data_IF_318418453908
#
_entry.id   IF_318418453908
#
_cell.length_a   1.000
_cell.length_b   1.000
_cell.length_c   1.000
_cell.angle_alpha   90.00
_cell.angle_beta   90.00
_cell.angle_gamma   90.00
#
_symmetry.space_group_name_H-M   'P 1'
#
loop_
_entity.id
_entity.type
_entity.pdbx_description
1 polymer ?
#
# COMPACT_ATOMS: atom_id res chain seq x y z
N UNK A 1 8.40 -20.66 21.33
CA UNK A 1 8.38 -22.05 20.90
C UNK A 1 7.89 -22.80 22.72
N UNK A 2 7.24 -24.20 23.09
CA UNK A 2 6.92 -24.29 23.74
C UNK A 2 7.86 -25.22 24.27
N UNK A 3 8.70 -25.63 23.07
CA UNK A 3 9.91 -26.39 23.29
C UNK A 3 11.23 -25.49 23.35
N UNK A 4 12.66 -26.00 23.92
CA UNK A 4 13.85 -25.50 24.11
C UNK A 4 14.74 -26.58 23.56
N UNK A 5 15.67 -25.99 22.87
CA UNK A 5 17.35 -27.03 22.69
C UNK A 5 18.18 -26.44 23.79
N UNK A 6 19.45 -27.33 24.00
CA UNK A 6 20.13 -26.82 24.99
C UNK A 6 21.82 -28.16 24.80
N UNK A 7 22.60 -27.69 24.41
CA UNK A 7 24.19 -28.56 24.54
C UNK A 7 24.41 -28.26 25.55
N UNK A 8 25.06 -29.46 26.62
CA UNK A 8 25.61 -29.08 27.95
C UNK A 8 26.97 -28.54 27.61
N UNK A 9 27.15 -27.90 28.74
CA UNK A 9 28.19 -26.67 29.09
C UNK A 9 29.89 -27.98 28.31
N UNK A 10 29.70 -29.57 29.04
CA UNK A 10 30.78 -30.26 29.15
C UNK A 10 30.90 -31.04 28.15
N UNK A 11 30.34 -30.33 26.93
CA UNK A 11 30.54 -31.06 24.97
C UNK A 11 31.83 -30.90 24.91
N UNK A 12 32.69 -31.80 24.68
CA UNK A 12 33.89 -31.96 23.90
C UNK A 12 33.73 -31.50 22.56
N UNK A 13 33.20 -32.02 21.58
CA UNK A 13 32.81 -32.14 20.05
C UNK A 13 32.10 -30.27 19.97
N UNK A 14 32.41 -30.46 18.37
CA UNK A 14 31.59 -29.08 17.49
C UNK A 14 30.03 -29.28 17.33
N UNK A 15 29.46 -30.19 18.35
CA UNK A 15 28.54 -30.59 17.91
C UNK A 15 27.29 -29.43 18.38
N UNK A 16 26.50 -28.55 17.91
CA UNK A 16 25.92 -28.05 17.57
C UNK A 16 24.07 -28.33 17.26
N UNK A 17 23.18 -27.82 17.82
CA UNK A 17 21.67 -28.11 18.26
C UNK A 17 20.59 -27.05 17.73
N UNK A 18 20.25 -26.81 16.64
CA UNK A 18 19.42 -25.88 15.89
C UNK A 18 18.30 -26.03 16.82
N UNK A 19 17.59 -24.78 17.21
CA UNK A 19 16.63 -24.44 18.31
C UNK A 19 15.25 -25.22 18.63
N UNK A 20 15.18 -26.38 17.19
CA UNK A 20 14.18 -27.32 16.95
C UNK A 20 12.71 -26.20 16.25
N UNK A 21 11.93 -27.70 15.88
CA UNK A 21 10.46 -27.04 14.93
C UNK A 21 9.72 -27.64 15.75
N UNK A 22 8.39 -27.20 16.53
CA UNK A 22 7.60 -27.86 16.49
C UNK A 22 6.37 -28.12 15.30
N UNK A 23 6.28 -29.41 14.98
CA UNK A 23 5.80 -29.94 13.81
C UNK A 23 4.64 -30.53 14.18
N UNK A 24 3.77 -31.21 15.47
CA UNK A 24 2.77 -31.65 16.10
C UNK A 24 2.39 -30.92 17.33
N UNK A 25 2.18 -29.93 17.24
CA UNK A 25 1.85 -29.14 18.80
C UNK A 25 0.62 -29.71 19.84
N UNK A 26 0.03 -31.08 19.18
CA UNK A 26 -0.89 -31.23 19.78
C UNK A 26 -0.37 -33.03 19.87
N UNK A 27 0.69 -33.54 20.40
CA UNK A 27 1.59 -34.11 20.56
C UNK A 27 1.29 -34.42 22.46
N UNK A 28 0.68 -35.50 22.63
CA UNK A 28 0.81 -35.15 24.17
C UNK A 28 2.62 -34.98 24.88
N UNK A 29 3.24 -35.68 24.45
CA UNK A 29 4.52 -35.98 25.12
C UNK A 29 5.52 -34.65 24.68
N UNK A 30 4.97 -33.50 23.96
CA UNK A 30 5.52 -32.33 23.55
C UNK A 30 6.71 -31.79 24.50
N UNK A 31 6.11 -31.77 25.46
CA UNK A 31 6.49 -31.33 26.83
C UNK A 31 7.61 -32.38 27.47
N UNK A 32 7.56 -33.37 27.05
CA UNK A 32 8.40 -34.42 27.52
C UNK A 32 9.54 -34.18 27.27
N UNK A 33 10.71 -33.97 28.79
CA UNK A 33 12.30 -33.35 28.15
C UNK A 33 12.43 -34.66 27.77
N UNK A 34 13.96 -34.48 26.78
CA UNK A 34 14.38 -35.75 25.99
C UNK A 34 15.91 -35.12 25.98
N UNK A 35 16.79 -36.21 26.06
CA UNK A 35 18.29 -36.39 26.23
C UNK A 35 18.68 -37.09 25.01
N UNK A 36 19.43 -36.19 24.14
CA UNK A 36 20.28 -37.15 23.05
C UNK A 36 21.61 -37.28 23.68
N UNK A 37 22.04 -38.28 23.85
CA UNK A 37 23.89 -38.35 24.05
C UNK A 37 24.15 -39.53 23.00
N UNK A 38 25.36 -38.56 22.70
CA UNK A 38 25.88 -39.40 22.01
C UNK A 38 27.23 -40.30 22.46
N UNK A 39 27.12 -41.94 21.64
CA UNK A 39 27.55 -43.34 22.15
C UNK A 39 28.87 -42.64 21.43
N UNK A 40 29.14 -42.53 20.11
CA UNK A 40 30.31 -42.32 19.15
C UNK A 40 30.00 -40.95 18.49
N UNK A 41 31.14 -40.67 17.44
CA UNK A 41 31.29 -39.47 16.87
C UNK A 41 29.34 -39.52 15.76
N UNK A 42 29.55 -41.12 15.59
CA UNK A 42 28.40 -41.23 14.54
C UNK A 42 27.20 -41.59 15.25
N UNK A 43 26.75 -41.88 16.39
CA UNK A 43 25.82 -43.14 16.62
C UNK A 43 25.44 -42.00 18.04
N UNK A 44 23.95 -42.04 18.40
CA UNK A 44 23.60 -41.58 19.60
C UNK A 44 22.45 -42.49 20.14
N UNK A 45 21.97 -42.05 21.36
CA UNK A 45 20.92 -42.50 22.49
C UNK A 45 20.31 -41.79 23.11
N UNK A 46 18.66 -42.09 22.88
CA UNK A 46 17.85 -41.40 23.33
C UNK A 46 17.11 -41.89 24.47
N UNK A 47 17.21 -40.77 25.77
CA UNK A 47 17.07 -41.03 27.07
C UNK A 47 17.80 -42.54 27.82
N UNK A 48 18.97 -42.44 27.08
CA UNK A 48 20.03 -43.87 27.24
C UNK A 48 19.63 -45.06 26.99
N UNK A 49 18.44 -45.22 26.10
CA UNK A 49 18.00 -46.11 25.19
C UNK A 49 18.28 -45.65 23.67
N UNK A 50 18.59 -47.30 22.88
CA UNK A 50 19.09 -47.36 21.53
C UNK A 50 20.31 -47.15 21.05
N UNK A 51 20.88 -47.73 20.17
CA UNK A 51 21.98 -46.79 18.75
C UNK A 51 21.26 -46.20 18.13
N UNK A 52 21.29 -45.11 17.55
CA UNK A 52 20.64 -44.48 16.24
C UNK A 52 21.54 -43.84 15.25
N UNK A 53 21.99 -43.99 14.25
CA UNK A 53 22.60 -43.60 13.47
C UNK A 53 22.75 -42.13 13.01
N UNK A 54 23.78 -41.44 13.31
CA UNK A 54 24.18 -39.69 13.38
C UNK A 54 24.57 -39.32 11.73
N UNK A 55 23.83 -38.80 10.95
CA UNK A 55 24.59 -37.68 10.32
C UNK A 55 24.64 -36.45 10.39
N UNK A 56 25.41 -35.67 10.24
CA UNK A 56 25.29 -34.17 10.55
C UNK A 56 24.15 -33.44 9.56
N UNK A 57 23.20 -32.65 9.67
CA UNK A 57 22.16 -32.01 9.34
C UNK A 57 21.08 -32.87 9.07
N UNK A 58 20.71 -34.29 9.60
CA UNK A 58 19.81 -35.14 9.54
C UNK A 58 18.72 -34.72 10.86
N UNK A 59 17.52 -34.87 10.22
CA UNK A 59 16.35 -34.36 11.17
C UNK A 59 15.87 -35.53 12.04
N UNK A 60 16.15 -35.14 13.36
CA UNK A 60 15.53 -36.56 14.97
C UNK A 60 14.36 -35.39 15.41
N UNK A 61 13.44 -36.26 14.23
CA UNK A 61 11.54 -36.14 14.92
C UNK A 61 11.48 -36.96 15.98
N UNK A 62 10.59 -36.35 16.99
CA UNK A 62 9.99 -37.11 18.26
C UNK A 62 9.39 -35.99 18.80
N UNK A 63 8.11 -36.83 19.59
CA UNK A 63 7.34 -36.22 20.49
C UNK A 63 6.57 -34.81 20.07
N UNK A 64 6.34 -34.84 18.68
CA UNK A 64 6.07 -33.27 17.67
C UNK A 64 6.75 -32.22 17.24
N UNK A 65 8.24 -32.46 17.39
CA UNK A 65 9.00 -31.65 17.51
C UNK A 65 9.90 -32.57 16.40
N UNK A 66 11.24 -31.54 15.79
CA UNK A 66 12.24 -32.18 14.82
C UNK A 66 13.32 -31.27 15.26
N UNK A 67 14.13 -31.51 15.45
CA UNK A 67 15.86 -31.19 15.91
C UNK A 67 16.76 -31.55 14.84
N UNK A 68 17.83 -30.47 14.93
CA UNK A 68 18.90 -30.78 13.81
C UNK A 68 20.38 -30.43 14.70
N UNK A 69 20.98 -31.66 14.65
CA UNK A 69 22.39 -31.27 14.91
C UNK A 69 23.09 -30.72 13.80
N UNK A 70 24.39 -29.91 13.83
CA UNK A 70 25.40 -30.20 12.96
C UNK A 70 26.40 -30.06 13.78
N UNK A 71 27.80 -30.34 12.95
CA UNK A 71 28.85 -30.37 13.40
C UNK A 71 29.86 -31.78 13.44
N UNK A 72 30.31 -32.04 14.51
CA UNK A 72 31.24 -33.16 15.08
C UNK A 72 31.35 -33.42 16.40
N UNK A 73 30.16 -34.00 17.17
CA UNK A 73 29.92 -34.44 18.05
C UNK A 73 31.03 -35.79 18.55
N UNK A 74 31.21 -35.56 19.74
CA UNK A 74 32.28 -36.39 20.56
C UNK A 74 31.27 -37.75 21.33
N UNK A 75 31.79 -38.83 21.60
CA UNK A 75 31.25 -39.61 22.75
C UNK A 75 31.09 -39.02 23.94
N UNK A 76 29.69 -38.91 24.63
CA UNK A 76 29.49 -38.21 26.04
C UNK A 76 28.98 -37.07 25.40
N UNK A 77 28.74 -36.37 24.81
CA UNK A 77 28.50 -35.32 24.35
C UNK A 77 26.87 -35.53 24.20
N UNK A 78 26.24 -34.38 24.85
CA UNK A 78 24.83 -34.60 25.32
C UNK A 78 24.33 -33.52 24.69
N UNK A 79 22.91 -33.26 24.19
CA UNK A 79 21.97 -32.55 23.42
C UNK A 79 20.75 -32.58 24.46
N UNK A 80 19.79 -31.51 24.99
CA UNK A 80 18.43 -32.07 25.70
C UNK A 80 17.61 -30.79 24.57
N UNK A 81 16.15 -31.43 24.73
CA UNK A 81 15.25 -30.89 24.50
C UNK A 81 14.18 -30.81 25.49
N UNK A 82 13.54 -30.06 25.72
CA UNK A 82 12.92 -29.58 27.77
C UNK A 82 11.78 -28.38 26.79
N UNK A 83 10.82 -28.20 27.91
CA UNK A 83 9.47 -27.35 28.27
C UNK A 83 10.51 -25.83 27.71
N UNK A 84 9.94 -25.09 27.55
CA UNK A 84 10.10 -23.29 27.60
C UNK A 84 9.50 -22.88 29.13
N UNK A 85 9.83 -23.61 29.97
CA UNK A 85 9.44 -22.84 31.03
C UNK A 85 9.79 -21.91 31.47
N UNK A 86 10.32 -20.78 30.50
CA UNK A 86 10.45 -19.44 31.47
C UNK A 86 10.48 -18.40 30.34
N UNK A 87 10.67 -18.67 29.29
CA UNK A 87 10.42 -17.98 27.82
C UNK A 87 11.33 -16.71 27.61
N UNK A 88 11.79 -16.45 28.94
CA UNK A 88 12.94 -14.91 29.11
C UNK A 88 13.90 -14.76 27.70
N UNK A 89 13.42 -14.12 27.09
CA UNK A 89 15.12 -14.10 25.97
C UNK A 89 14.80 -14.68 24.78
N UNK A 90 13.66 -15.77 24.59
CA UNK A 90 13.04 -16.41 23.41
C UNK A 90 12.71 -15.25 21.87
N UNK A 91 12.90 -15.04 21.84
CA UNK A 91 12.73 -14.16 20.77
C UNK A 91 12.29 -14.62 19.37
N UNK A 92 12.14 -16.16 19.26
CA UNK A 92 12.12 -16.72 17.85
C UNK A 92 10.27 -17.17 17.07
N UNK A 93 9.59 -16.30 18.11
CA UNK A 93 8.45 -15.80 17.50
C UNK A 93 8.43 -14.55 16.95
N UNK A 94 8.95 -13.85 17.66
CA UNK A 94 9.15 -12.54 17.03
C UNK A 94 9.96 -12.50 15.58
N UNK A 95 11.42 -12.99 15.50
CA UNK A 95 11.59 -13.51 14.58
C UNK A 95 10.83 -14.36 13.65
N UNK A 96 10.22 -15.57 13.92
CA UNK A 96 8.93 -16.05 12.81
C UNK A 96 8.18 -14.75 11.77
N UNK A 97 7.40 -14.15 12.75
CA UNK A 97 6.75 -12.99 12.06
C UNK A 97 7.35 -12.16 11.56
N UNK A 98 8.70 -11.70 11.76
CA UNK A 98 9.44 -10.38 11.13
C UNK A 98 9.87 -11.80 9.92
N UNK A 99 9.54 -12.38 9.57
CA UNK A 99 10.08 -13.55 8.43
C UNK A 99 9.12 -14.10 7.57
N UNK A 100 7.89 -13.07 8.28
CA UNK A 100 6.75 -13.24 7.35
C UNK A 100 6.83 -12.75 6.47
N UNK A 101 7.52 -11.11 6.68
CA UNK A 101 7.31 -9.82 5.62
C UNK A 101 8.31 -10.94 4.15
N UNK A 102 8.78 -11.55 4.40
CA UNK A 102 9.68 -12.00 2.81
C UNK A 102 9.07 -13.10 2.49
N UNK A 103 8.08 -13.60 2.74
CA UNK A 103 7.90 -14.56 2.42
C UNK A 103 6.49 -14.46 1.46
N UNK A 104 6.88 -15.50 0.42
CA UNK A 104 5.59 -15.33 -0.98
C UNK A 104 4.27 -15.85 -0.33
N UNK A 105 3.40 -15.53 0.52
CA UNK A 105 1.82 -15.69 0.95
C UNK A 105 0.92 -15.29 0.53
N UNK A 106 1.32 -14.22 -0.29
CA UNK A 106 0.20 -13.33 -1.01
C UNK A 106 0.11 -14.09 -2.37
N UNK A 107 -1.48 -13.53 -3.35
CA UNK A 107 -1.39 -13.78 -4.37
C UNK A 107 -0.94 -15.16 -5.13
N UNK A 108 -1.87 -16.33 -3.79
CA UNK A 108 -1.39 -17.97 -4.14
C UNK A 108 0.42 -18.30 -4.28
N UNK A 109 0.90 -17.16 -3.26
CA UNK A 109 2.12 -17.45 -2.83
C UNK A 109 3.31 -17.22 -3.83
N UNK A 110 2.68 -16.08 -4.86
CA UNK A 110 3.49 -15.53 -5.83
C UNK A 110 4.19 -14.18 -5.61
N UNK A 111 3.35 -13.96 -4.23
CA UNK A 111 4.22 -12.16 -4.00
C UNK A 111 4.28 -11.97 -2.13
N UNK A 112 5.34 -10.93 -1.72
CA UNK A 112 5.18 -11.15 -0.45
C UNK A 112 4.39 -9.73 0.12
N UNK A 113 4.08 -9.73 1.28
CA UNK A 113 3.68 -8.53 1.63
C UNK A 113 3.68 -7.21 1.36
N UNK A 114 5.52 -6.84 1.04
CA UNK A 114 5.93 -5.55 0.43
C UNK A 114 5.77 -5.49 -0.97
N UNK A 115 5.75 -6.37 -1.84
CA UNK A 115 5.34 -6.13 -3.41
C UNK A 115 4.40 -6.04 -3.43
N UNK A 116 3.20 -6.77 -2.47
CA UNK A 116 1.54 -6.59 -1.98
C UNK A 116 0.99 -4.89 -1.71
N UNK A 117 2.03 -4.35 -1.10
CA UNK A 117 1.77 -3.20 -0.50
C UNK A 117 1.95 -2.24 -1.77
N UNK A 118 3.03 -2.16 -2.33
CA UNK A 118 3.88 -1.23 -3.92
C UNK A 118 3.18 -1.42 -4.59
N UNK A 119 2.15 -2.61 -4.45
CA UNK A 119 1.18 -2.80 -5.74
C UNK A 119 -0.17 -2.10 -5.56
N UNK A 120 -0.62 -1.94 -4.65
CA UNK A 120 -1.75 -1.27 -4.35
C UNK A 120 -1.32 -0.04 -4.03
N UNK A 121 -0.31 0.53 -3.21
CA UNK A 121 0.34 2.00 -3.50
C UNK A 121 0.19 2.77 -5.12
N UNK A 122 0.86 1.49 -6.30
CA UNK A 122 0.94 1.85 -7.54
C UNK A 122 -0.68 2.39 -8.39
N UNK A 123 -1.17 1.15 -7.31
CA UNK A 123 -3.02 1.29 -8.24
C UNK A 123 -3.42 2.79 -8.13
N UNK A 124 -3.62 2.78 -6.40
CA UNK A 124 -4.19 3.99 -6.00
C UNK A 124 -3.67 5.33 -6.87
N UNK A 125 -2.06 5.37 -6.70
CA UNK A 125 -1.30 6.27 -7.64
C UNK A 125 -1.70 6.70 -8.92
N UNK A 126 -1.69 5.43 -9.84
CA UNK A 126 -2.50 5.34 -11.41
C UNK A 126 -3.73 5.95 -11.27
N UNK A 127 -4.85 5.52 -10.50
CA UNK A 127 -6.49 6.18 -10.61
C UNK A 127 -6.57 7.12 -10.03
N UNK A 128 -5.74 7.68 -8.85
CA UNK A 128 -5.19 9.42 -8.82
C UNK A 128 -5.14 10.09 -9.83
N UNK A 129 -3.95 9.61 -10.58
CA UNK A 129 -3.64 10.94 -11.92
C UNK A 129 -4.44 10.07 -12.87
N UNK A 130 -5.01 9.46 -13.47
CA UNK A 130 -6.27 9.04 -14.05
C UNK A 130 -7.12 10.20 -14.11
N UNK A 131 -7.91 10.66 -12.58
CA UNK A 131 -8.94 11.02 -12.35
C UNK A 131 -8.64 12.80 -11.90
N UNK A 132 -7.37 12.91 -12.09
CA UNK A 132 -6.90 14.68 -11.97
C UNK A 132 -7.05 14.58 -13.47
N UNK A 133 -6.37 13.97 -14.56
CA UNK A 133 -6.32 14.63 -16.01
C UNK A 133 -7.58 14.47 -16.52
N UNK A 134 -8.74 13.67 -16.26
CA UNK A 134 -10.18 14.05 -16.36
C UNK A 134 -10.45 14.83 -15.72
N UNK A 135 -10.23 15.37 -14.65
CA UNK A 135 -10.92 16.43 -14.39
C UNK A 135 -10.45 17.83 -15.06
N UNK A 136 -9.10 17.92 -15.29
CA UNK A 136 -8.69 18.98 -15.88
C UNK A 136 -9.26 19.39 -17.52
N UNK A 137 -9.56 17.78 -18.25
CA UNK A 137 -10.05 17.98 -19.74
C UNK A 137 -11.66 18.29 -19.37
N UNK A 138 -12.30 17.70 -18.41
CA UNK A 138 -13.30 18.58 -17.98
C UNK A 138 -13.86 19.67 -17.85
N UNK A 139 -12.83 20.29 -16.95
CA UNK A 139 -12.90 22.19 -16.87
C UNK A 139 -12.30 22.67 -18.55
N UNK A 140 -11.66 21.92 -18.94
CA UNK A 140 -11.06 22.78 -20.25
C UNK A 140 -12.51 22.36 -21.32
N UNK A 141 -13.13 21.55 -21.42
CA UNK A 141 -14.21 21.35 -22.07
C UNK A 141 -15.26 22.56 -21.67
N UNK A 142 -15.46 22.95 -20.31
CA UNK A 142 -16.38 23.71 -19.61
C UNK A 142 -15.73 24.94 -19.99
N UNK A 143 -14.38 25.19 -20.12
CA UNK A 143 -14.29 26.46 -20.72
C UNK A 143 -14.83 27.19 -22.15
N UNK A 144 -14.27 26.17 -22.42
CA UNK A 144 -14.51 25.80 -24.16
C UNK A 144 -15.98 25.97 -24.60
N UNK A 145 -16.77 25.90 -23.75
CA UNK A 145 -17.92 25.44 -24.03
C UNK A 145 -18.85 27.12 -23.47
N UNK A 146 -18.32 27.58 -22.41
CA UNK A 146 -18.51 29.12 -22.47
C UNK A 146 -18.10 29.97 -23.11
N UNK A 147 -16.50 29.68 -23.69
CA UNK A 147 -16.04 30.76 -24.54
C UNK A 147 -16.93 30.63 -25.89
N UNK A 148 -17.22 29.69 -26.26
CA UNK A 148 -18.60 29.47 -27.78
C UNK A 148 -19.98 29.93 -27.46
N UNK A 149 -20.37 29.45 -26.07
CA UNK A 149 -21.41 30.21 -25.86
C UNK A 149 -21.66 31.97 -25.70
N UNK A 150 -20.15 32.57 -25.11
CA UNK A 150 -20.42 34.03 -25.02
C UNK A 150 -19.72 34.24 -26.30
N UNK A 151 -19.46 33.92 -27.73
CA UNK A 151 -19.29 34.51 -28.82
C UNK A 151 -20.49 34.61 -29.57
N UNK A 152 -21.65 33.80 -29.46
CA UNK A 152 -22.92 33.35 -29.95
C UNK A 152 -23.82 34.74 -29.01
N UNK A 153 -23.65 34.67 -27.80
CA UNK A 153 -24.45 34.90 -27.31
C UNK A 153 -24.09 36.51 -26.30
N UNK A 154 -23.12 36.77 -26.72
CA UNK A 154 -22.00 38.06 -25.87
C UNK A 154 -22.61 39.29 -26.55
N UNK A 155 -23.15 40.50 -25.88
CA UNK A 155 -23.19 41.26 -26.09
C UNK A 155 -21.96 42.19 -26.60
N UNK A 156 -21.78 42.70 -27.67
CA UNK A 156 -20.16 43.76 -27.60
C UNK A 156 -20.82 45.27 -27.21
N UNK A 157 -20.77 45.65 -25.87
CA UNK A 157 -20.89 47.12 -25.68
C UNK A 157 -20.28 48.15 -25.82
N UNK A 158 -19.29 48.22 -26.87
CA UNK A 158 -18.37 48.90 -27.87
C UNK A 158 -19.70 49.20 -29.15
N UNK A 159 -20.13 47.88 -29.57
CA UNK A 159 -21.12 48.13 -30.91
C UNK A 159 -22.41 48.76 -30.14
N UNK A 160 -22.91 47.77 -28.79
CA UNK A 160 -23.99 48.58 -28.21
C UNK A 160 -24.32 50.14 -28.28
N UNK A 161 -22.98 50.27 -27.76
CA UNK A 161 -22.84 52.13 -27.36
C UNK A 161 -22.85 52.53 -28.57
N UNK A 162 -21.76 52.27 -30.03
CA UNK A 162 -22.16 52.88 -30.77
C UNK A 162 -23.35 53.05 -31.70
N UNK A 163 -24.32 52.33 -31.54
CA UNK A 163 -25.52 52.01 -31.66
C UNK A 163 -26.26 53.41 -30.80
N UNK A 164 -26.20 53.07 -29.87
CA UNK A 164 -27.15 53.96 -28.67
C UNK A 164 -26.50 55.14 -29.02
N UNK A 165 -25.12 55.66 -29.32
CA UNK A 165 -24.92 57.35 -29.83
C UNK A 165 -25.65 57.19 -31.40
N UNK A 166 -25.53 56.14 -31.98
CA UNK A 166 -25.93 56.67 -33.25
C UNK A 166 -28.04 56.96 -33.30
N UNK A 167 -28.08 56.56 -32.44
CA UNK A 167 -30.07 56.81 -32.13
C UNK A 167 -30.16 57.84 -31.18
N UNK A 168 -29.49 58.33 -30.19
CA UNK A 168 -29.11 59.66 -29.55
C UNK A 168 -28.91 60.63 -30.93
N UNK A 169 -28.29 60.74 -31.70
CA UNK A 169 -28.08 61.84 -32.57
C UNK A 169 -28.78 61.95 -33.71
N UNK A 170 -29.68 60.70 -33.94
CA UNK A 170 -30.46 60.31 -35.03
C UNK A 170 -32.02 61.05 -34.42
N UNK A 171 -32.24 61.28 -33.07
CA UNK A 171 -32.95 61.59 -31.99
C UNK A 171 -33.41 63.04 -32.31
N UNK A 172 -32.08 63.88 -31.70
CA UNK A 172 -31.56 64.92 -31.75
C UNK A 172 -31.88 65.61 -33.07
N UNK A 173 -31.51 65.04 -34.02
CA UNK A 173 -31.90 65.07 -35.62
C UNK A 173 -33.20 64.97 -35.69
N UNK A 174 -34.04 64.30 -35.27
CA UNK A 174 -35.19 64.24 -35.57
C UNK A 174 -36.20 65.48 -34.89
N UNK A 175 -35.56 65.98 -33.52
CA UNK A 175 -36.49 66.90 -33.07
C UNK A 175 -35.82 67.98 -33.49
N UNK A 176 -34.90 68.19 -34.40
CA UNK A 176 -34.39 69.51 -34.85
C UNK A 176 -35.38 69.95 -35.72
N UNK A 177 -35.64 68.53 -36.55
CA UNK A 177 -36.35 68.84 -38.17
C UNK A 177 -38.22 69.22 -37.55
N UNK A 178 -38.28 68.51 -36.18
CA UNK A 178 -39.59 69.18 -36.07
C UNK A 178 -39.81 70.72 -35.44
N UNK A 179 -38.62 70.86 -35.24
CA UNK A 179 -38.31 72.14 -34.43
C UNK A 179 -38.91 73.02 -35.35
N UNK A 180 -38.19 72.91 -36.75
CA UNK A 180 -37.59 73.61 -37.68
C UNK A 180 -38.96 73.46 -38.50
N UNK A 181 -40.08 72.02 -38.83
CA UNK A 181 -40.92 72.47 -39.11
C UNK A 181 -42.21 73.32 -38.40
N UNK A 182 -42.19 73.01 -37.20
CA UNK A 182 -42.79 74.10 -36.59
C UNK A 182 -43.25 75.22 -36.37
N UNK A 183 -41.70 75.87 -36.55
CA UNK A 183 -41.56 77.14 -36.71
C UNK A 183 -42.05 77.92 -38.51
N UNK A 184 -41.71 76.89 -39.48
CA UNK A 184 -42.07 77.44 -40.59
C UNK A 184 -43.82 77.05 -40.51
N UNK A 185 -44.32 76.38 -39.91
CA UNK A 185 -45.74 76.05 -39.54
C UNK A 185 -46.15 77.54 -39.37
N UNK A 186 -45.93 77.75 -37.70
CA UNK A 186 -45.97 79.00 -37.04
C UNK A 186 -46.11 80.50 -37.99
N UNK A 187 -44.87 80.42 -39.27
CA UNK A 187 -44.78 81.37 -39.48
C UNK A 187 -45.59 81.31 -40.92
N UNK A 188 -45.75 80.32 -41.67
CA UNK A 188 -47.03 80.65 -42.44
C UNK A 188 -48.45 80.58 -42.03
N UNK A 189 -48.87 80.11 -40.71
CA UNK A 189 -50.23 80.55 -40.08
C UNK A 189 -50.44 82.22 -39.53
N UNK A 190 -48.75 82.98 -38.99
CA UNK A 190 -48.88 84.40 -39.21
C UNK A 190 -48.83 84.93 -40.47
N UNK A 191 -48.01 84.49 -41.17
CA UNK A 191 -48.17 85.16 -42.47
C UNK A 191 -49.63 85.22 -43.43
N UNK A 192 -50.57 84.66 -42.80
CA UNK A 192 -51.88 84.19 -43.56
C UNK A 192 -53.24 84.91 -42.66
N UNK A 193 -52.70 85.46 -41.45
CA UNK A 193 -53.56 86.32 -40.31
C UNK A 193 -53.15 88.07 -40.45
N UNK A 194 -52.75 88.13 -41.91
CA UNK A 194 -53.05 89.44 -41.95
C UNK A 194 -54.23 89.69 -43.23
#
# INVERSE_FOLDING_TARGET
SPVRTRAALSNAGTGRIDAGLVVDPTDPALMTPVTIEFLTPTTYSINGSGSFAYSADAAIAMNGWEIRINGAPQAGDQFTVAPNSGGVGDNRNALALAGLQSQSLLDGGSATYGERYERVVGEVANRSRQAALGRDTQRLLVDQARAARDAVSGVNLDEEAAQMLRFQQAYQAAAQVIATADGLFQTLLDALRR
#
